data_IF_242947862759
#
_entry.id   IF_242947862759
#
_cell.length_a   1.000
_cell.length_b   1.000
_cell.length_c   1.000
_cell.angle_alpha   90.00
_cell.angle_beta   90.00
_cell.angle_gamma   90.00
#
_symmetry.space_group_name_H-M   'P 1'
#
loop_
_entity.id
_entity.type
_entity.pdbx_description
1 polymer ?
#
# COMPACT_ATOMS: atom_id res chain seq x y z
N UNK A 1 -2.54 16.73 7.89
CA UNK A 1 -2.25 15.68 8.41
C UNK A 1 -3.01 13.89 8.62
N UNK A 2 -4.32 14.24 8.33
CA UNK A 2 -5.18 13.45 8.13
C UNK A 2 -4.69 12.26 7.58
N UNK A 3 -4.23 12.52 6.44
CA UNK A 3 -3.14 11.29 5.23
C UNK A 3 -2.33 10.42 6.43
N UNK A 4 -1.59 11.23 6.83
CA UNK A 4 -0.75 9.91 7.66
C UNK A 4 -1.09 9.57 9.31
N UNK A 5 -2.18 10.29 9.33
CA UNK A 5 -2.56 9.43 10.80
C UNK A 5 -3.78 8.43 10.15
N UNK A 6 -4.26 8.29 8.91
CA UNK A 6 -4.96 6.93 8.34
C UNK A 6 -4.12 5.75 7.77
N UNK A 7 -3.16 6.53 7.73
CA UNK A 7 -1.99 5.37 7.65
C UNK A 7 -1.30 4.47 8.39
N UNK A 8 -1.12 5.36 9.46
CA UNK A 8 -0.66 4.90 10.95
C UNK A 8 -1.97 3.83 11.87
N UNK A 9 -3.23 4.19 11.50
CA UNK A 9 -4.40 3.55 11.99
C UNK A 9 -4.34 2.10 11.18
N UNK A 10 -4.07 2.47 9.75
CA UNK A 10 -3.97 1.33 9.16
C UNK A 10 -2.60 0.26 9.50
N UNK A 11 -1.72 0.70 9.73
CA UNK A 11 -0.38 0.11 10.15
C UNK A 11 -0.86 -0.75 11.47
N UNK A 12 -1.13 -0.09 12.47
CA UNK A 12 -1.70 -0.48 13.73
C UNK A 12 -2.67 -1.60 13.68
N UNK A 13 -3.67 -1.26 12.89
CA UNK A 13 -4.63 -2.61 12.26
C UNK A 13 -3.86 -3.69 12.11
N UNK A 14 -3.18 -3.71 10.98
CA UNK A 14 -2.27 -4.49 10.27
C UNK A 14 -1.79 -5.41 10.99
N UNK A 15 -0.65 -4.86 11.85
CA UNK A 15 0.18 -5.19 12.88
C UNK A 15 -1.01 -6.42 14.26
N UNK A 16 -2.12 -5.63 14.73
CA UNK A 16 -2.59 -6.12 15.30
C UNK A 16 -3.25 -7.54 14.77
N UNK A 17 -3.68 -7.48 13.33
CA UNK A 17 -4.48 -8.63 13.03
C UNK A 17 -3.13 -9.68 13.03
N UNK A 18 -1.75 -9.00 12.29
CA UNK A 18 -0.42 -10.56 12.82
C UNK A 18 -0.62 -10.81 13.76
N UNK A 19 -0.60 -9.92 14.79
CA UNK A 19 0.00 -10.34 16.56
C UNK A 19 -1.14 -11.39 16.70
N UNK A 20 -2.76 -11.17 16.51
CA UNK A 20 -3.56 -11.64 16.91
C UNK A 20 -3.32 -13.47 16.23
N UNK A 21 -2.91 -13.65 14.91
CA UNK A 21 -2.92 -14.38 14.12
C UNK A 21 -1.88 -16.13 14.64
N UNK A 22 -1.00 -14.68 15.23
CA UNK A 22 0.21 -15.37 15.77
C UNK A 22 -0.05 -16.06 17.01
N UNK A 23 -0.63 -15.42 17.91
CA UNK A 23 -0.98 -15.13 19.08
C UNK A 23 -2.30 -16.74 19.09
N UNK A 24 -3.08 -16.97 18.49
CA UNK A 24 -3.92 -17.96 17.70
C UNK A 24 -3.39 -19.22 17.39
N UNK A 25 -2.43 -18.75 16.56
CA UNK A 25 -1.55 -19.78 16.21
C UNK A 25 -0.69 -20.80 17.35
N UNK A 26 -0.31 -19.69 18.15
CA UNK A 26 0.82 -20.71 19.15
C UNK A 26 -0.54 -20.89 20.47
N UNK A 27 -1.47 -20.41 20.75
CA UNK A 27 -2.52 -20.95 21.21
C UNK A 27 -3.03 -22.32 20.97
N UNK A 28 -3.28 -22.35 19.80
CA UNK A 28 -3.97 -23.68 19.80
C UNK A 28 -3.09 -24.81 18.72
N UNK A 29 -1.48 -24.30 18.70
CA UNK A 29 -0.51 -25.33 18.58
C UNK A 29 -0.51 -26.49 19.66
N UNK A 30 -0.42 -27.76 19.37
CA UNK A 30 -0.42 -28.82 20.30
C UNK A 30 1.11 -28.63 21.09
N UNK A 31 1.50 -28.24 22.57
CA UNK A 31 2.46 -28.10 22.83
C UNK A 31 3.22 -29.53 22.94
N UNK A 32 4.35 -29.84 22.37
CA UNK A 32 4.87 -31.21 22.57
C UNK A 32 5.23 -31.56 23.85
N UNK A 33 5.29 -32.97 24.48
CA UNK A 33 5.57 -33.09 25.39
C UNK A 33 6.67 -33.15 26.08
N UNK A 34 6.50 -32.36 27.48
CA UNK A 34 7.66 -32.10 28.69
C UNK A 34 8.92 -32.97 28.81
N UNK A 35 9.75 -32.79 27.66
CA UNK A 35 11.09 -33.47 28.32
C UNK A 35 11.32 -33.39 29.71
N UNK A 36 11.40 -34.77 30.46
CA UNK A 36 11.97 -35.27 31.14
C UNK A 36 12.84 -34.11 32.16
N UNK A 37 12.81 -33.77 33.21
CA UNK A 37 14.13 -32.75 33.74
C UNK A 37 15.54 -33.36 33.52
N UNK A 38 15.56 -34.70 33.35
CA UNK A 38 16.64 -35.01 33.13
C UNK A 38 17.76 -35.03 31.74
N UNK A 39 16.61 -34.17 30.60
CA UNK A 39 17.23 -34.08 29.45
C UNK A 39 17.05 -32.63 29.26
N UNK A 40 17.13 -31.60 29.98
CA UNK A 40 17.52 -30.51 29.85
C UNK A 40 16.12 -29.52 29.73
N UNK A 41 16.29 -27.77 29.42
CA UNK A 41 14.97 -27.28 29.21
C UNK A 41 14.10 -27.95 27.63
N UNK A 42 12.94 -27.85 27.78
CA UNK A 42 12.42 -28.38 26.64
C UNK A 42 12.19 -27.11 25.25
N UNK A 43 12.56 -27.65 24.58
CA UNK A 43 13.39 -27.16 23.27
C UNK A 43 12.05 -25.87 22.63
N UNK A 44 12.35 -24.49 22.46
CA UNK A 44 10.87 -23.75 21.93
C UNK A 44 10.69 -24.15 20.58
N UNK A 45 9.28 -24.14 20.62
CA UNK A 45 8.55 -24.40 19.05
C UNK A 45 9.32 -24.18 17.93
N UNK A 46 9.66 -22.71 17.68
CA UNK A 46 10.15 -21.88 16.30
C UNK A 46 11.53 -22.96 16.63
N UNK A 47 11.76 -23.28 14.73
CA UNK A 47 13.08 -23.77 14.63
C UNK A 47 13.23 -25.39 14.83
N UNK A 48 12.21 -26.02 15.77
CA UNK A 48 12.65 -27.28 16.56
C UNK A 48 11.63 -27.73 15.75
N UNK A 49 9.94 -27.52 15.34
CA UNK A 49 8.90 -28.13 15.02
C UNK A 49 8.87 -27.42 13.74
N UNK A 50 9.32 -28.45 12.77
CA UNK A 50 8.98 -27.95 11.12
C UNK A 50 7.54 -27.42 10.65
N UNK A 51 6.63 -28.37 11.32
CA UNK A 51 5.19 -27.66 11.13
C UNK A 51 4.63 -26.38 11.31
N UNK A 52 5.13 -26.26 13.00
CA UNK A 52 4.96 -24.86 13.85
C UNK A 52 5.53 -23.63 12.82
N UNK A 53 7.16 -24.09 12.53
CA UNK A 53 7.85 -23.12 11.74
C UNK A 53 7.39 -22.64 10.30
N UNK A 54 6.70 -23.83 9.95
CA UNK A 54 5.80 -23.37 8.05
C UNK A 54 4.66 -22.84 8.35
N UNK A 55 4.03 -23.03 9.39
CA UNK A 55 2.92 -21.83 9.98
C UNK A 55 3.15 -20.69 10.28
N UNK A 56 4.02 -20.72 11.21
CA UNK A 56 4.51 -19.22 11.38
C UNK A 56 5.25 -18.39 10.47
N UNK A 57 6.17 -19.19 9.41
CA UNK A 57 6.23 -18.34 8.17
C UNK A 57 5.07 -17.60 7.17
N UNK A 58 3.97 -18.69 7.03
CA UNK A 58 2.76 -18.31 6.56
C UNK A 58 2.07 -17.05 7.40
N UNK A 59 2.00 -16.88 8.62
CA UNK A 59 1.73 -16.17 9.20
C UNK A 59 2.34 -14.67 8.84
N UNK A 60 3.82 -14.49 8.96
CA UNK A 60 4.42 -13.74 8.66
C UNK A 60 4.34 -13.18 6.86
N UNK A 61 4.29 -14.59 5.73
CA UNK A 61 3.75 -14.06 4.55
C UNK A 61 2.54 -13.27 4.48
N UNK A 62 1.19 -13.60 4.93
CA UNK A 62 0.26 -13.23 5.16
C UNK A 62 0.67 -11.53 5.68
N UNK A 63 1.29 -11.27 6.56
CA UNK A 63 1.36 -9.86 7.24
C UNK A 63 2.47 -8.85 6.23
N UNK A 64 3.30 -9.50 5.45
CA UNK A 64 3.90 -9.25 4.38
C UNK A 64 3.00 -8.42 3.55
N UNK A 65 2.00 -9.45 3.26
CA UNK A 65 0.80 -9.12 1.67
C UNK A 65 0.17 -8.29 2.33
N UNK A 66 -0.53 -7.97 3.55
CA UNK A 66 -1.22 -6.93 3.87
C UNK A 66 -0.51 -5.82 4.17
N UNK A 67 0.58 -5.55 4.44
CA UNK A 67 1.48 -4.39 4.42
C UNK A 67 2.13 -3.99 3.37
N UNK A 68 2.16 -4.40 1.98
CA UNK A 68 1.85 -4.22 0.98
C UNK A 68 1.19 -3.72 0.46
N UNK A 69 -0.60 -4.00 0.96
CA UNK A 69 -1.71 -3.92 0.29
C UNK A 69 -2.03 -2.66 1.06
N UNK A 70 -1.44 -2.27 2.35
CA UNK A 70 -1.80 -1.11 3.26
C UNK A 70 -1.15 0.18 2.25
N UNK A 71 0.15 -0.49 1.85
CA UNK A 71 1.19 0.64 0.89
C UNK A 71 0.83 1.10 -0.05
N UNK A 72 0.03 0.26 -0.70
CA UNK A 72 -0.10 0.12 -2.20
C UNK A 72 -1.75 0.99 -2.23
N UNK A 73 -2.20 0.60 -1.20
CA UNK A 73 -3.93 1.36 -1.38
C UNK A 73 -3.61 2.74 -0.91
N UNK A 74 -2.78 3.27 0.20
CA UNK A 74 -2.49 4.68 0.16
C UNK A 74 -1.59 5.30 -1.03
N UNK A 75 -0.97 4.78 -1.58
CA UNK A 75 -0.28 4.99 -2.92
C UNK A 75 -1.88 5.66 -3.78
N UNK A 76 -2.74 4.89 -3.62
CA UNK A 76 -3.49 5.34 -4.64
C UNK A 76 -4.74 6.61 -3.75
N UNK A 77 -4.63 6.94 -3.13
CA UNK A 77 -5.45 7.87 -2.01
C UNK A 77 -4.98 9.33 -2.42
N UNK A 78 -6.01 10.13 -2.53
CA UNK A 78 -6.17 11.75 -2.67
C UNK A 78 -5.29 12.35 -0.73
N UNK A 79 -4.25 12.77 -0.92
CA UNK A 79 -3.56 13.31 0.13
C UNK A 79 -4.77 14.54 1.12
N UNK A 80 -5.66 14.77 0.79
CA UNK A 80 -6.57 15.55 1.36
C UNK A 80 -7.49 15.12 1.76
N UNK A 81 -8.57 14.37 0.44
CA UNK A 81 -10.27 13.58 0.90
C UNK A 81 -9.92 12.47 1.31
N UNK A 82 -8.20 11.90 1.40
CA UNK A 82 -8.32 10.36 1.36
C UNK A 82 -9.31 9.37 0.52
N UNK A 83 -10.11 9.91 -0.16
CA UNK A 83 -10.53 8.94 -1.45
C UNK A 83 -9.66 8.11 -2.28
N UNK A 84 -9.97 6.88 -2.83
CA UNK A 84 -9.52 6.21 -3.82
C UNK A 84 -9.47 7.73 -5.20
N UNK A 85 -8.02 7.74 -5.74
CA UNK A 85 -8.00 8.31 -6.74
C UNK A 85 -8.71 7.53 -8.48
N UNK A 86 -9.33 8.20 -9.19
CA UNK A 86 -10.04 7.66 -10.19
C UNK A 86 -9.98 7.90 -11.54
N UNK A 87 -10.27 7.26 -12.90
CA UNK A 87 -9.96 7.87 -13.68
C UNK A 87 -8.79 7.89 -14.51
N UNK A 88 -8.17 6.56 -14.60
CA UNK A 88 -6.41 6.36 -15.24
C UNK A 88 -6.60 7.41 -16.72
N UNK A 89 -6.04 8.63 -16.65
CA UNK A 89 -5.68 9.13 -17.95
C UNK A 89 -4.50 8.87 -18.56
N UNK A 90 -3.73 8.22 -20.05
CA UNK A 90 -2.89 8.12 -20.34
C UNK A 90 -2.08 9.27 -21.18
N UNK A 91 -1.12 9.74 -20.48
CA UNK A 91 -0.49 10.74 -21.27
C UNK A 91 0.49 10.46 -22.18
N UNK A 92 1.13 11.55 -22.96
CA UNK A 92 2.51 11.06 -23.92
C UNK A 92 1.87 9.85 -24.65
N UNK A 93 3.14 9.18 -25.21
CA UNK A 93 3.31 8.28 -26.35
C UNK A 93 4.06 7.65 -26.30
N UNK A 94 4.32 5.84 -27.00
CA UNK A 94 5.06 5.43 -27.12
C UNK A 94 6.05 5.44 -28.74
N UNK A 95 5.45 5.64 -28.96
CA UNK A 95 5.53 6.23 -30.77
C UNK A 95 6.87 7.32 -30.97
N UNK A 96 6.53 8.71 -29.89
CA UNK A 96 6.80 9.92 -30.01
C UNK A 96 7.10 10.06 -28.88
N UNK A 97 8.36 9.54 -27.85
CA UNK A 97 8.30 10.40 -26.77
C UNK A 97 9.40 11.27 -26.26
N UNK A 98 9.97 11.93 -27.34
CA UNK A 98 10.31 12.85 -27.40
C UNK A 98 9.67 14.49 -27.42
N UNK A 99 8.68 13.57 -28.78
CA UNK A 99 7.56 15.32 -28.62
C UNK A 99 7.02 15.58 -27.55
N UNK A 100 6.07 13.98 -27.51
CA UNK A 100 4.86 14.00 -26.42
C UNK A 100 4.94 13.46 -24.86
N UNK A 101 6.92 13.41 -24.64
CA UNK A 101 6.93 13.23 -23.55
C UNK A 101 6.81 11.03 -23.22
N UNK A 102 7.08 11.06 -22.03
CA UNK A 102 7.23 9.63 -21.62
C UNK A 102 5.39 9.10 -21.47
N UNK A 103 5.25 7.56 -21.78
CA UNK A 103 3.59 7.18 -21.43
C UNK A 103 3.65 7.26 -19.98
N UNK A 104 2.90 7.99 -19.14
CA UNK A 104 2.53 7.65 -18.18
C UNK A 104 0.90 7.79 -17.66
N UNK A 105 0.65 7.10 -16.79
CA UNK A 105 -0.92 7.32 -16.19
C UNK A 105 -1.03 8.02 -15.49
N UNK A 106 -1.99 8.88 -15.38
CA UNK A 106 -2.17 10.17 -14.47
C UNK A 106 -3.78 9.59 -13.44
N UNK A 107 -3.64 9.54 -12.51
CA UNK A 107 -4.48 9.49 -11.37
C UNK A 107 -5.47 10.82 -11.08
N UNK A 108 -6.45 10.65 -11.20
CA UNK A 108 -7.16 12.36 -10.59
C UNK A 108 -8.12 12.16 -9.32
N UNK A 109 -8.20 13.24 -8.60
CA UNK A 109 -9.38 13.02 -7.65
C UNK A 109 -10.33 13.63 -8.05
N UNK A 110 -11.77 12.73 -7.13
CA UNK A 110 -12.72 12.81 -8.28
C UNK A 110 -13.14 14.51 -7.85
N UNK A 111 -12.89 15.24 -6.81
CA UNK A 111 -13.38 16.60 -5.83
C UNK A 111 -12.39 17.05 -6.50
N UNK A 112 -11.71 17.15 -7.10
CA UNK A 112 -10.09 17.73 -7.84
C UNK A 112 -9.07 18.55 -7.06
N UNK A 113 -8.65 17.89 -5.87
CA UNK A 113 -7.84 18.65 -4.88
C UNK A 113 -6.40 18.43 -5.53
N UNK A 114 -6.45 17.21 -6.55
CA UNK A 114 -4.88 16.77 -7.23
C UNK A 114 -4.81 15.51 -7.96
N UNK A 115 -3.64 15.41 -8.97
CA UNK A 115 -3.46 14.39 -9.58
C UNK A 115 -2.34 13.66 -9.12
N UNK A 116 -2.15 12.70 -9.15
CA UNK A 116 -1.05 11.57 -9.43
C UNK A 116 -0.83 11.02 -10.89
N UNK A 117 0.21 11.07 -10.77
CA UNK A 117 1.01 10.78 -12.06
C UNK A 117 2.21 9.84 -11.84
N UNK A 118 2.12 8.72 -12.55
CA UNK A 118 2.43 7.22 -12.35
C UNK A 118 3.32 6.83 -13.47
N UNK A 119 4.43 6.79 -13.82
CA UNK A 119 5.40 6.47 -14.94
C UNK A 119 4.79 5.00 -15.93
N UNK A 120 4.36 4.70 -16.99
CA UNK A 120 4.28 2.83 -17.15
C UNK A 120 6.02 2.34 -17.73
N UNK A 121 6.38 3.44 -18.11
CA UNK A 121 8.03 2.85 -17.75
C UNK A 121 8.85 3.47 -17.20
N UNK A 122 9.84 2.91 -16.52
CA UNK A 122 10.78 3.28 -15.89
C UNK A 122 12.52 3.18 -16.71
N UNK A 123 12.63 3.51 -17.47
CA UNK A 123 13.51 3.63 -18.52
C UNK A 123 15.18 3.78 -17.36
N UNK A 124 14.75 5.21 -16.66
CA UNK A 124 16.26 6.00 -16.32
C UNK A 124 15.64 5.50 -14.73
N UNK A 125 16.21 4.84 -13.94
CA UNK A 125 16.12 4.66 -12.53
C UNK A 125 14.55 4.49 -11.70
N UNK A 126 14.49 4.48 -10.85
CA UNK A 126 13.50 4.82 -10.09
C UNK A 126 12.79 5.57 -10.14
N UNK A 127 11.50 6.34 -10.46
CA UNK A 127 10.83 7.39 -10.36
C UNK A 127 9.31 6.79 -9.73
N UNK A 128 9.80 8.06 -8.27
CA UNK A 128 8.15 7.92 -7.38
C UNK A 128 7.03 9.01 -8.28
N UNK A 129 5.76 8.07 -7.55
CA UNK A 129 4.87 8.68 -8.24
C UNK A 129 4.92 10.20 -7.80
N UNK A 130 4.71 11.04 -8.97
CA UNK A 130 4.74 12.57 -8.76
C UNK A 130 3.12 13.44 -8.49
N UNK A 131 2.92 13.83 -6.84
CA UNK A 131 1.56 14.40 -6.80
C UNK A 131 1.84 15.64 -7.04
N UNK A 132 0.67 16.19 -7.27
CA UNK A 132 0.32 17.43 -8.34
C UNK A 132 -0.53 18.30 -7.29
N UNK A 133 -0.50 18.47 -6.19
CA UNK A 133 -1.77 19.64 -5.61
C UNK A 133 -2.36 20.57 -6.32
N UNK A 134 -3.67 20.80 -6.25
CA UNK A 134 -4.58 21.66 -7.12
C UNK A 134 -5.16 22.41 -6.19
N UNK A 135 -5.58 23.80 -6.53
CA UNK A 135 -6.05 24.86 -5.73
C UNK A 135 -7.42 24.04 -5.84
N UNK A 136 -8.09 23.38 -4.71
CA UNK A 136 -9.08 22.71 -4.00
C UNK A 136 -9.71 22.06 -5.05
N UNK A 137 -10.01 23.02 -6.20
CA UNK A 137 -10.92 22.20 -7.31
C UNK A 137 -10.59 22.83 -8.55
N UNK A 138 -9.82 21.67 -9.21
CA UNK A 138 -9.24 21.68 -10.33
C UNK A 138 -10.18 22.31 -11.37
N UNK A 139 -11.80 21.79 -11.24
CA UNK A 139 -13.17 21.96 -11.88
C UNK A 139 -13.53 23.59 -12.18
N UNK A 140 -13.09 24.41 -11.06
CA UNK A 140 -13.39 25.45 -10.88
C UNK A 140 -12.50 26.62 -12.23
N UNK A 141 -11.39 25.99 -12.26
CA UNK A 141 -10.58 26.58 -13.59
C UNK A 141 -11.27 26.24 -15.11
N UNK A 142 -11.64 25.13 -15.20
CA UNK A 142 -12.44 24.79 -16.52
C UNK A 142 -13.76 25.63 -16.12
N UNK A 143 -14.92 25.58 -15.27
CA UNK A 143 -16.07 26.60 -15.65
C UNK A 143 -15.41 27.80 -16.09
N UNK A 144 -14.46 28.66 -15.54
CA UNK A 144 -14.02 29.93 -15.65
C UNK A 144 -13.33 30.44 -16.97
N UNK A 145 -12.63 29.09 -17.89
CA UNK A 145 -12.28 29.40 -19.57
C UNK A 145 -13.60 29.09 -20.27
N UNK A 146 -15.17 28.41 -19.77
CA UNK A 146 -16.21 28.15 -20.54
C UNK A 146 -17.05 29.17 -20.53
N UNK A 147 -16.97 29.79 -19.42
CA UNK A 147 -17.69 31.73 -18.96
C UNK A 147 -16.99 32.71 -19.67
N UNK A 148 -15.47 32.54 -20.04
CA UNK A 148 -14.76 33.14 -21.21
C UNK A 148 -14.59 33.30 -22.30
N UNK A 149 -15.58 32.08 -22.87
CA UNK A 149 -15.80 32.06 -24.39
C UNK A 149 -16.99 32.06 -24.43
N UNK A 150 -18.16 32.16 -23.43
CA UNK A 150 -19.84 32.97 -23.79
C UNK A 150 -19.40 34.74 -24.29
#
# INVERSE_FOLDING_TARGET
MKFWLYFAAKLVAGAGAVVGLQAVLVAMYPKGEKLLPRFGPTPPLFLHDLLFTFLTMGVWLVGAGLLFAIIWDQKRRCRTCLRRLIMPVNRGSWGHMVIFGRPKTEWICPFGHGTLSIEELQITGRHSPDWQPHDDNIWKELESLERTRE
#
